data_IF_587952660458
#
_entry.id   IF_587952660458
#
_cell.length_a   1.000
_cell.length_b   1.000
_cell.length_c   1.000
_cell.angle_alpha   90.00
_cell.angle_beta   90.00
_cell.angle_gamma   90.00
#
_symmetry.space_group_name_H-M   'P 1'
#
loop_
_entity.id
_entity.type
_entity.pdbx_description
1 polymer ?
#
# COMPACT_ATOMS: atom_id res chain seq x y z
N UNK A 1 -17.40 -32.24 10.29
CA UNK A 1 -17.70 -30.92 10.84
C UNK A 1 -18.92 -30.29 9.56
N UNK A 2 -19.77 -29.50 10.86
CA UNK A 2 -20.85 -29.30 9.77
C UNK A 2 -21.42 -27.98 9.81
N UNK A 3 -20.21 -27.22 10.55
CA UNK A 3 -20.16 -25.43 10.36
C UNK A 3 -18.51 -24.78 10.68
N UNK A 4 -18.53 -24.06 9.72
CA UNK A 4 -16.95 -23.34 9.41
C UNK A 4 -17.10 -21.75 9.49
N UNK A 5 -17.06 -21.04 10.10
CA UNK A 5 -16.52 -19.80 9.96
C UNK A 5 -15.24 -18.93 9.98
N UNK A 6 -14.96 -17.53 9.14
CA UNK A 6 -13.46 -17.42 8.81
C UNK A 6 -13.88 -16.13 9.95
N UNK A 7 -12.85 -16.33 10.85
CA UNK A 7 -12.62 -15.09 11.78
C UNK A 7 -11.74 -14.10 11.70
N UNK A 8 -10.62 -14.41 10.56
CA UNK A 8 -9.84 -13.58 10.06
C UNK A 8 -9.02 -13.68 8.98
N UNK A 9 -8.68 -12.88 8.05
CA UNK A 9 -7.18 -13.10 6.85
C UNK A 9 -6.26 -11.74 6.81
N UNK A 10 -5.24 -11.47 7.26
CA UNK A 10 -4.65 -10.87 7.06
C UNK A 10 -5.08 -9.55 8.07
N UNK A 11 -5.20 -8.42 7.82
CA UNK A 11 -5.21 -7.43 8.84
C UNK A 11 -7.23 -7.31 8.90
N UNK A 12 -8.02 -7.92 8.26
CA UNK A 12 -9.02 -8.38 8.00
C UNK A 12 -9.53 -9.16 9.30
N UNK A 13 -10.61 -8.92 10.23
CA UNK A 13 -10.81 -9.92 11.11
C UNK A 13 -12.90 -9.47 11.01
N UNK A 14 -13.10 -10.33 11.81
CA UNK A 14 -14.54 -10.64 11.96
C UNK A 14 -15.11 -9.48 12.79
N UNK A 15 -14.48 -8.77 13.33
CA UNK A 15 -14.48 -7.42 14.60
C UNK A 15 -14.59 -6.19 13.75
N UNK A 16 -14.28 -6.18 12.98
CA UNK A 16 -14.21 -4.86 11.73
C UNK A 16 -14.77 -5.68 10.90
N UNK A 17 -15.73 -6.64 10.71
CA UNK A 17 -16.41 -6.96 9.47
C UNK A 17 -17.76 -6.14 9.59
N UNK A 18 -19.03 -6.27 8.46
CA UNK A 18 -20.15 -5.63 8.37
C UNK A 18 -20.95 -6.65 8.08
N UNK A 19 -22.25 -7.14 8.43
CA UNK A 19 -23.03 -7.73 8.30
C UNK A 19 -23.91 -6.89 6.74
N UNK A 20 -23.82 -8.21 5.29
CA UNK A 20 -24.14 -7.40 4.31
C UNK A 20 -25.54 -6.50 4.20
N UNK A 21 -26.40 -7.12 5.36
CA UNK A 21 -27.58 -6.58 5.54
C UNK A 21 -28.34 -5.28 6.01
N UNK A 22 -26.92 -5.16 7.18
CA UNK A 22 -26.46 -3.71 7.52
C UNK A 22 -25.73 -2.63 6.70
N UNK A 23 -25.64 -2.94 5.29
CA UNK A 23 -24.94 -2.23 4.39
C UNK A 23 -25.41 -1.34 3.43
N UNK A 24 -25.56 -0.16 3.80
CA UNK A 24 -26.80 0.60 2.54
C UNK A 24 -25.91 1.76 1.52
N UNK A 25 -26.37 2.47 1.01
CA UNK A 25 -25.76 3.72 -0.10
C UNK A 25 -25.60 4.59 1.00
N UNK A 26 -25.50 4.92 2.30
CA UNK A 26 -25.52 6.55 3.09
C UNK A 26 -24.02 6.36 4.29
N UNK A 27 -24.14 4.61 4.21
CA UNK A 27 -22.91 3.68 5.16
C UNK A 27 -21.34 3.46 4.78
N UNK A 28 -22.07 3.13 3.70
CA UNK A 28 -21.39 2.15 2.81
C UNK A 28 -19.38 2.82 2.69
N UNK A 29 -19.78 4.31 2.50
CA UNK A 29 -18.54 5.00 2.69
C UNK A 29 -17.77 4.93 3.80
N UNK A 30 -18.13 4.61 5.28
CA UNK A 30 -17.74 4.72 6.42
C UNK A 30 -16.54 3.30 6.82
N UNK A 31 -16.64 2.57 6.11
CA UNK A 31 -16.54 0.81 6.15
C UNK A 31 -15.63 0.35 5.10
N UNK A 32 -15.28 1.87 3.50
CA UNK A 32 -14.21 1.66 3.39
C UNK A 32 -12.20 1.69 3.94
N UNK A 33 -11.84 1.13 3.72
CA UNK A 33 -10.67 0.80 4.50
C UNK A 33 -9.56 1.54 3.15
N UNK A 34 -8.38 2.16 4.01
CA UNK A 34 -8.02 2.62 2.93
C UNK A 34 -6.93 1.80 1.87
N UNK A 35 -6.66 2.10 0.68
CA UNK A 35 -5.97 0.78 -0.01
C UNK A 35 -4.53 0.62 0.71
N UNK A 36 -3.82 1.93 1.54
CA UNK A 36 -2.27 1.25 1.50
C UNK A 36 -2.33 0.85 3.59
N UNK A 37 -3.96 0.64 3.78
CA UNK A 37 -3.77 -0.21 4.94
C UNK A 37 -4.18 -1.47 5.02
N UNK A 38 -4.62 -1.56 3.59
CA UNK A 38 -4.75 -3.28 3.47
C UNK A 38 -3.81 -3.93 3.11
N UNK A 39 -2.66 -3.00 2.69
CA UNK A 39 -1.45 -3.29 2.16
C UNK A 39 -0.20 -3.92 3.52
N UNK A 40 -0.23 -5.13 4.14
CA UNK A 40 1.00 -4.94 5.06
C UNK A 40 2.48 -5.22 4.71
N UNK A 41 2.71 -3.99 3.54
CA UNK A 41 4.62 -3.73 2.99
C UNK A 41 5.09 -2.56 4.36
N UNK A 42 6.11 -2.97 4.15
CA UNK A 42 6.54 -1.66 5.09
C UNK A 42 6.78 -0.38 3.86
N UNK A 43 6.71 0.29 4.46
CA UNK A 43 6.74 2.15 3.91
C UNK A 43 7.75 2.55 3.66
N UNK A 44 7.59 3.44 3.03
CA UNK A 44 8.89 4.37 2.34
C UNK A 44 8.38 5.83 1.86
N UNK A 45 8.70 6.81 2.14
CA UNK A 45 8.31 8.28 2.32
C UNK A 45 9.23 8.82 1.28
N UNK A 46 8.85 9.63 0.46
CA UNK A 46 9.31 10.18 -0.35
C UNK A 46 9.51 12.00 -0.41
N UNK A 47 10.32 13.09 -0.52
CA UNK A 47 10.27 14.48 -0.59
C UNK A 47 9.30 14.42 -1.96
N UNK A 48 8.57 15.44 -2.03
CA UNK A 48 7.95 15.75 -3.13
C UNK A 48 8.80 16.40 -4.24
N UNK A 49 10.07 16.55 -4.34
CA UNK A 49 11.41 16.99 -5.25
C UNK A 49 10.81 15.47 -6.24
N UNK A 50 10.68 14.57 -5.34
CA UNK A 50 10.00 13.50 -6.86
C UNK A 50 9.17 12.70 -7.37
N UNK A 51 8.59 13.52 -7.12
CA UNK A 51 6.78 13.20 -7.41
C UNK A 51 6.80 12.88 -8.67
N UNK A 52 7.23 13.78 -9.29
CA UNK A 52 7.07 13.54 -11.33
C UNK A 52 7.97 12.61 -11.64
N UNK A 53 9.22 12.20 -10.79
CA UNK A 53 10.11 11.17 -11.27
C UNK A 53 9.15 9.91 -11.07
N UNK A 54 8.53 9.82 -9.85
CA UNK A 54 7.86 8.59 -9.15
C UNK A 54 6.68 8.40 -10.20
N UNK A 55 6.05 9.17 -10.41
CA UNK A 55 4.52 9.28 -11.09
C UNK A 55 4.53 8.48 -12.22
N UNK A 56 6.01 9.34 -12.86
CA UNK A 56 6.09 8.95 -14.51
C UNK A 56 6.87 7.64 -14.37
N UNK A 57 7.02 6.46 -13.17
CA UNK A 57 8.09 5.54 -13.47
C UNK A 57 9.44 5.60 -13.38
N UNK A 58 10.33 6.48 -13.10
CA UNK A 58 11.33 6.71 -13.28
C UNK A 58 11.80 6.04 -12.20
N UNK A 59 13.25 4.98 -12.56
CA UNK A 59 13.79 4.39 -11.74
C UNK A 59 15.03 5.26 -10.93
N UNK A 60 14.62 5.25 -9.20
CA UNK A 60 15.93 6.27 -8.79
C UNK A 60 16.77 5.35 -8.10
N UNK A 61 17.85 6.02 -8.88
CA UNK A 61 19.31 5.29 -8.86
C UNK A 61 20.04 6.03 -7.55
N UNK A 62 19.81 7.28 -7.22
CA UNK A 62 21.05 7.80 -6.61
C UNK A 62 20.98 6.93 -4.87
N UNK A 63 22.02 6.45 -4.71
CA UNK A 63 22.61 5.25 -3.61
C UNK A 63 21.79 6.11 -1.99
N UNK A 64 22.46 7.33 -2.14
CA UNK A 64 22.01 8.27 -0.70
C UNK A 64 19.91 8.12 -0.29
N UNK A 65 19.72 8.19 -1.24
CA UNK A 65 18.12 7.51 -1.23
C UNK A 65 17.33 7.06 -0.90
N UNK A 66 17.83 5.41 -1.67
CA UNK A 66 17.46 4.02 -1.78
C UNK A 66 18.56 3.14 -0.86
N UNK A 67 19.00 3.72 -0.05
CA UNK A 67 20.23 3.04 0.91
C UNK A 67 19.48 2.09 2.05
N UNK A 68 18.53 2.58 2.40
CA UNK A 68 17.87 1.76 3.95
C UNK A 68 16.72 0.81 3.19
N UNK A 69 16.36 0.74 2.04
CA UNK A 69 15.42 0.10 0.89
C UNK A 69 16.25 -1.49 1.05
N UNK A 70 15.74 -2.66 1.21
CA UNK A 70 15.96 -3.94 0.69
C UNK A 70 15.38 -4.29 -0.63
N UNK A 71 16.91 -5.15 -1.05
CA UNK A 71 16.97 -5.53 -2.33
C UNK A 71 15.32 -6.28 -2.56
N UNK A 72 14.51 -6.49 -3.40
CA UNK A 72 13.59 -7.48 -3.80
C UNK A 72 12.73 -7.33 -2.92
N UNK A 73 12.68 -6.62 -2.03
CA UNK A 73 11.32 -6.24 -1.05
C UNK A 73 10.21 -4.93 -1.71
N UNK A 74 8.95 -5.77 -1.80
CA UNK A 74 7.81 -4.59 -1.91
C UNK A 74 7.79 -3.27 -0.92
N UNK A 75 7.64 -2.26 -1.17
CA UNK A 75 7.52 -1.24 -0.29
C UNK A 75 6.22 -0.61 -0.67
N UNK A 76 5.42 0.19 0.20
CA UNK A 76 4.40 0.84 0.29
C UNK A 76 5.09 2.60 -0.05
N UNK A 77 5.03 3.20 -1.29
CA UNK A 77 5.31 4.55 -1.56
C UNK A 77 4.20 5.60 -1.05
N UNK A 78 5.12 6.56 -0.68
CA UNK A 78 4.40 7.77 -0.12
C UNK A 78 5.20 8.55 -0.73
N UNK A 79 4.39 10.28 -1.26
CA UNK A 79 5.17 11.55 -1.27
C UNK A 79 4.51 12.25 -0.04
N UNK A 80 5.24 12.62 0.73
CA UNK A 80 4.97 12.91 2.02
C UNK A 80 3.41 12.26 2.61
N UNK A 81 2.74 12.43 2.90
CA UNK A 81 1.65 12.03 3.52
C UNK A 81 0.68 11.03 2.52
N UNK A 82 0.67 11.38 1.57
CA UNK A 82 0.20 10.89 0.08
C UNK A 82 0.93 9.49 -0.45
N UNK A 83 -0.32 8.23 -0.08
CA UNK A 83 0.21 7.14 -0.91
C UNK A 83 -0.16 6.87 -2.20
N UNK A 84 1.00 6.48 -3.18
CA UNK A 84 1.19 6.69 -4.42
C UNK A 84 1.14 5.32 -4.96
N UNK A 85 1.31 4.17 -4.12
CA UNK A 85 1.55 2.87 -5.10
C UNK A 85 2.55 1.76 -4.14
N UNK A 86 3.13 0.97 -4.83
CA UNK A 86 4.30 0.33 -4.28
C UNK A 86 4.96 0.13 -5.21
N UNK A 87 6.44 -0.30 -4.74
CA UNK A 87 7.68 -0.09 -5.40
C UNK A 87 8.44 -1.02 -4.90
N UNK A 88 9.89 -1.48 -5.61
CA UNK A 88 10.89 -2.51 -4.98
C UNK A 88 11.86 -1.65 -5.48
N UNK A 89 13.40 -1.98 -4.85
CA UNK A 89 14.21 -1.59 -5.41
C UNK A 89 15.24 -3.17 -6.04
N UNK A 90 15.96 -2.87 -7.39
CA UNK A 90 16.18 -4.09 -7.53
C UNK A 90 18.05 -3.56 -7.71
N UNK A 91 18.77 -4.12 -8.46
CA UNK A 91 20.12 -3.96 -8.70
C UNK A 91 19.87 -2.58 -9.75
N UNK A 92 18.91 -2.19 -10.32
CA UNK A 92 18.97 -1.47 -11.41
C UNK A 92 18.69 0.28 -10.31
N UNK A 93 17.93 -0.02 -9.29
CA UNK A 93 17.77 1.25 -8.52
C UNK A 93 16.36 0.89 -7.76
N UNK A 94 15.44 2.00 -7.38
CA UNK A 94 14.18 1.93 -6.84
C UNK A 94 12.94 2.26 -7.77
N UNK A 95 12.05 1.48 -8.46
CA UNK A 95 11.11 1.55 -8.86
C UNK A 95 9.87 1.63 -8.24
N UNK A 96 8.77 2.27 -8.79
CA UNK A 96 7.32 2.09 -8.17
C UNK A 96 6.98 1.25 -9.26
N UNK A 97 6.26 0.01 -8.85
CA UNK A 97 6.15 -1.06 -9.57
C UNK A 97 4.62 -1.31 -10.33
N UNK A 98 4.13 -0.40 -9.51
CA UNK A 98 2.32 -0.45 -9.84
C UNK A 98 1.60 0.89 -9.02
N UNK A 99 1.38 1.86 -9.51
CA UNK A 99 0.94 3.05 -8.67
C UNK A 99 -0.69 2.84 -8.53
N UNK A 100 -1.50 3.09 -7.88
CA UNK A 100 -2.48 3.19 -7.08
C UNK A 100 -3.30 4.26 -7.00
N UNK A 101 -2.89 5.42 -7.90
CA UNK A 101 -3.59 6.71 -7.24
C UNK A 101 -4.78 6.75 -8.76
#
# INVERSE_FOLDING_TARGET
MWDLERVETGTFSIENSIALEDLNEENIENFIIPIDEALTYKSMVFSNKFEKLLLNGVTIQNPFIIKDIEENILYKVYIEDRFIGIGKKTEKGFKVEKLLI
#
